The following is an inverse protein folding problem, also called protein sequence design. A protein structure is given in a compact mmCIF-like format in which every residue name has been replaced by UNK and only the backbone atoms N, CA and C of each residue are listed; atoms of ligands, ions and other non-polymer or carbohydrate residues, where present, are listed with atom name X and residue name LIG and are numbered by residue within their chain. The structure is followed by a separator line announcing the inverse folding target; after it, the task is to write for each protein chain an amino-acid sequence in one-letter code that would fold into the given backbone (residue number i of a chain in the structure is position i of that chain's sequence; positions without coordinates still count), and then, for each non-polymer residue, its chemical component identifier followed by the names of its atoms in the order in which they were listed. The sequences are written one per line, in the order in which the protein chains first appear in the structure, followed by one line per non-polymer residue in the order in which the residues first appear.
data_IF_971267940480
#
_entry.id   IF_971267940480
#
_cell.length_a   1.000
_cell.length_b   1.000
_cell.length_c   1.000
_cell.angle_alpha   90.00
_cell.angle_beta   90.00
_cell.angle_gamma   90.00
#
_symmetry.space_group_name_H-M   'P 1'
#
loop_
_entity.id
_entity.type
_entity.pdbx_description
1 polymer ?
#
# COMPACT_ATOMS: atom_id res chain seq x y z
N UNK A 1 23.92 -6.31 -0.70
CA UNK A 1 22.93 -5.19 -0.50
C UNK A 1 22.96 -4.78 -1.24
N UNK A 2 23.27 -4.87 -2.46
CA UNK A 2 23.37 -4.00 -3.92
C UNK A 2 22.22 -4.28 -5.24
N UNK A 3 21.33 -5.47 -3.87
CA UNK A 3 20.53 -6.07 -5.48
C UNK A 3 19.22 -5.11 -5.79
N UNK A 4 18.56 -4.54 -4.66
CA UNK A 4 17.51 -4.08 -4.27
C UNK A 4 17.44 -2.31 -4.91
N UNK A 5 18.66 -1.92 -4.58
CA UNK A 5 18.68 -0.71 -5.73
C UNK A 5 18.59 -0.38 -7.54
N UNK A 6 19.63 -1.86 -7.76
CA UNK A 6 19.61 -1.92 -9.12
C UNK A 6 18.65 -2.76 -9.60
N UNK A 7 17.02 -3.22 -8.56
CA UNK A 7 16.41 -3.49 -9.51
C UNK A 7 15.01 -2.57 -9.54
N UNK A 8 14.96 -1.64 -7.94
CA UNK A 8 14.19 -0.47 -8.54
C UNK A 8 14.45 0.16 -9.79
N UNK A 9 15.74 1.08 -9.79
CA UNK A 9 16.25 1.13 -10.84
C UNK A 9 15.54 1.13 -12.86
N UNK A 10 16.00 -0.86 -12.34
CA UNK A 10 15.56 -1.06 -13.68
C UNK A 10 14.17 -1.33 -13.36
N UNK A 11 13.22 -1.27 -12.87
CA UNK A 11 11.77 -1.12 -12.82
C UNK A 11 11.36 0.52 -13.32
N UNK A 12 11.92 1.29 -12.60
CA UNK A 12 11.61 2.71 -13.25
C UNK A 12 11.70 2.95 -14.16
N UNK A 13 13.06 2.46 -14.89
CA UNK A 13 13.31 2.27 -16.38
C UNK A 13 12.48 2.14 -17.26
N UNK A 14 11.56 0.46 -16.99
CA UNK A 14 10.58 -0.08 -17.71
C UNK A 14 9.32 0.91 -17.82
N UNK A 15 9.20 1.17 -16.67
CA UNK A 15 8.14 2.27 -16.98
C UNK A 15 7.61 3.38 -16.84
N UNK A 16 9.13 3.95 -17.46
CA UNK A 16 9.02 5.39 -18.11
C UNK A 16 8.83 5.72 -18.97
N UNK A 17 8.24 5.14 -19.69
CA UNK A 17 7.38 5.34 -21.30
C UNK A 17 6.21 4.35 -21.04
N UNK A 18 5.81 3.98 -20.08
CA UNK A 18 4.41 2.87 -19.95
C UNK A 18 3.23 4.13 -19.43
N UNK A 19 1.97 3.64 -20.08
CA UNK A 19 0.70 4.57 -19.89
C UNK A 19 0.40 4.36 -18.18
N UNK A 20 0.57 5.45 -17.21
CA UNK A 20 -0.03 5.74 -16.31
C UNK A 20 -1.41 5.01 -16.08
N UNK A 21 -1.88 4.30 -15.05
CA UNK A 21 -3.51 4.03 -14.55
C UNK A 21 -4.12 5.15 -14.23
N UNK A 22 -5.10 5.02 -14.62
CA UNK A 22 -5.99 7.07 -14.13
C UNK A 22 -6.83 6.38 -12.50
N UNK A 23 -6.84 4.79 -12.03
CA UNK A 23 -7.13 4.68 -10.97
C UNK A 23 -6.67 2.96 -10.68
N UNK A 24 -6.20 3.56 -9.39
CA UNK A 24 -5.92 2.21 -8.59
C UNK A 24 -6.21 1.86 -7.61
N UNK A 25 -6.69 0.45 -6.80
CA UNK A 25 -7.73 0.07 -6.06
C UNK A 25 -6.74 -1.01 -4.88
N UNK A 26 -6.72 -0.98 -3.86
CA UNK A 26 -6.19 -1.69 -3.18
C UNK A 26 -7.06 -2.43 -2.17
N UNK A 27 -6.81 -3.70 -1.64
CA UNK A 27 -7.04 -4.45 -0.25
C UNK A 27 -6.61 -4.40 1.01
N UNK A 28 -7.07 -3.82 1.97
CA UNK A 28 -5.71 -3.52 3.24
C UNK A 28 -6.17 -4.38 3.86
N UNK A 29 -5.15 -5.76 4.00
CA UNK A 29 -5.83 -7.09 4.45
C UNK A 29 -4.00 -7.16 5.06
N UNK A 30 -4.35 -7.80 6.31
CA UNK A 30 -2.91 -8.49 7.44
C UNK A 30 -3.15 -7.73 8.47
N UNK A 31 -3.75 -6.21 8.33
CA UNK A 31 -3.64 -5.52 9.74
C UNK A 31 -3.05 -6.01 11.24
N UNK A 32 -4.17 -7.58 11.40
CA UNK A 32 -4.43 -8.41 12.15
C UNK A 32 -3.08 -9.65 12.60
N UNK A 33 -2.92 -9.63 11.67
CA UNK A 33 -1.74 -10.61 11.49
C UNK A 33 -0.41 -9.89 11.65
N UNK A 34 -0.09 -8.75 11.24
CA UNK A 34 1.25 -8.24 10.92
C UNK A 34 1.12 -7.35 12.76
N UNK A 35 0.13 -7.08 13.29
CA UNK A 35 0.16 -6.68 14.72
C UNK A 35 0.61 -7.85 15.89
N UNK A 36 0.42 -8.85 15.87
CA UNK A 36 0.58 -10.16 15.99
C UNK A 36 2.01 -10.12 15.83
N UNK A 37 2.39 -10.23 14.53
CA UNK A 37 3.62 -10.67 14.07
C UNK A 37 4.73 -9.89 14.57
N UNK A 38 4.32 -8.39 15.00
CA UNK A 38 4.95 -7.26 15.73
C UNK A 38 5.39 -7.49 17.03
N UNK A 39 4.71 -8.39 17.77
CA UNK A 39 4.74 -8.35 18.89
C UNK A 39 3.22 -7.17 20.14
N UNK A 40 2.60 -6.84 19.39
CA UNK A 40 1.49 -5.86 20.13
C UNK A 40 0.29 -6.92 20.28
N UNK A 41 0.19 -6.80 21.86
CA UNK A 41 -0.92 -7.53 22.31
C UNK A 41 -2.21 -6.69 22.03
N UNK A 42 -2.39 -6.06 21.44
CA UNK A 42 -4.03 -5.54 21.17
C UNK A 42 -3.28 -5.12 19.18
N UNK A 43 -4.11 -5.58 18.54
CA UNK A 43 -4.85 -5.64 17.26
C UNK A 43 -4.84 -4.34 16.65
N UNK A 44 -5.93 -3.98 17.62
CA UNK A 44 -6.07 -1.83 17.04
C UNK A 44 -5.01 -1.44 16.62
N UNK A 45 -3.41 -1.67 16.93
CA UNK A 45 -2.34 -1.22 16.66
C UNK A 45 -2.31 -1.28 15.27
N UNK A 46 -2.39 -2.50 14.89
CA UNK A 46 -2.35 -2.74 13.43
C UNK A 46 -3.18 -2.01 12.20
N UNK A 47 -4.32 -2.02 13.05
CA UNK A 47 -5.32 -0.99 12.20
C UNK A 47 -4.93 0.68 12.07
N UNK A 48 -4.15 1.09 12.86
CA UNK A 48 -3.30 2.31 13.18
C UNK A 48 -2.76 2.50 11.86
N UNK A 49 -1.64 1.55 12.06
CA UNK A 49 -0.06 1.28 10.83
C UNK A 49 -1.05 0.81 9.68
N UNK A 50 -2.24 0.25 9.36
CA UNK A 50 -2.36 0.05 8.07
C UNK A 50 -3.54 1.59 8.02
N UNK A 51 -4.01 2.22 8.70
CA UNK A 51 -4.82 3.65 8.37
C UNK A 51 -3.14 4.48 7.53
N UNK A 52 -2.20 4.44 8.44
CA UNK A 52 -1.03 5.60 8.45
C UNK A 52 -0.24 5.07 6.63
N UNK A 53 0.11 3.82 6.76
CA UNK A 53 -0.07 3.10 5.66
C UNK A 53 -1.15 3.27 3.75
N UNK A 54 -2.16 3.54 4.58
CA UNK A 54 -3.12 4.01 3.11
C UNK A 54 -2.66 5.21 2.46
N UNK A 55 -2.75 6.25 3.56
CA UNK A 55 -2.18 7.68 3.27
C UNK A 55 -1.18 7.76 2.52
N UNK A 56 0.37 7.13 3.39
CA UNK A 56 1.11 7.00 2.20
C UNK A 56 1.10 6.60 0.80
N UNK A 57 0.50 5.62 0.64
CA UNK A 57 0.30 4.64 -0.67
C UNK A 57 -0.88 5.96 -1.29
N UNK A 58 -1.47 6.56 -0.95
CA UNK A 58 -2.48 7.48 -1.73
C UNK A 58 -1.79 8.72 -2.08
N UNK A 59 -1.03 9.52 -1.00
CA UNK A 59 0.14 10.30 -1.73
C UNK A 59 0.89 9.71 -2.66
N UNK A 60 1.57 8.52 -3.02
CA UNK A 60 2.32 7.72 -4.09
C UNK A 60 1.22 7.85 -5.02
N UNK A 61 0.24 7.81 -5.28
CA UNK A 61 -0.59 7.85 -6.09
C UNK A 61 -1.04 9.21 -7.00
N UNK A 62 -1.13 10.08 -5.81
CA UNK A 62 -0.81 11.56 -6.13
C UNK A 62 0.26 12.03 -6.66
N UNK A 63 1.50 11.82 -6.32
CA UNK A 63 2.70 12.29 -6.85
C UNK A 63 3.05 11.12 -8.34
N UNK A 64 2.17 10.23 -8.60
CA UNK A 64 2.14 9.78 -10.16
C UNK A 64 1.04 10.30 -10.33
N UNK A 65 0.52 11.25 -10.40
CA UNK A 65 -0.99 11.37 -11.68
C UNK A 65 -1.68 10.47 -11.42
N UNK A 66 -2.41 10.19 -10.42
CA UNK A 66 -3.40 9.14 -10.68
C UNK A 66 -4.43 9.67 -9.97
N UNK A 67 -5.72 10.16 -10.50
CA UNK A 67 -6.39 10.80 -10.51
C UNK A 67 -8.04 10.04 -9.51
N UNK A 68 -7.38 8.87 -9.16
CA UNK A 68 -8.56 8.10 -8.20
C UNK A 68 -7.75 6.63 -7.43
N UNK A 69 -7.97 7.04 -6.76
CA UNK A 69 -7.51 5.82 -5.38
C UNK A 69 -8.94 5.35 -4.66
N UNK A 70 -9.32 4.05 -4.41
CA UNK A 70 -9.90 3.24 -3.98
C UNK A 70 -9.54 2.70 -3.13
N UNK A 71 -10.38 2.11 -2.05
CA UNK A 71 -9.84 1.35 -0.70
C UNK A 71 -10.47 0.74 -0.40
N UNK A 72 -10.31 -0.49 -0.37
CA UNK A 72 -11.53 -1.80 0.31
C UNK A 72 -10.95 -2.31 2.18
N UNK A 73 -11.82 -1.67 3.25
CA UNK A 73 -11.65 -1.23 4.65
C UNK A 73 -11.91 -2.26 4.87
N UNK A 74 -13.56 -2.58 4.35
CA UNK A 74 -14.12 -3.28 5.70
C UNK A 74 -14.50 -4.40 4.79
N UNK A 75 -15.36 -5.81 4.90
CA UNK A 75 -16.51 -6.39 4.21
C UNK A 75 -17.49 -6.13 5.04
N UNK A 76 -18.58 -6.39 4.77
CA UNK A 76 -20.27 -6.86 5.18
C UNK A 76 -20.04 -8.48 5.91
N UNK A 77 -18.72 -9.40 5.54
CA UNK A 77 -18.72 -10.45 5.75
C UNK A 77 -17.73 -10.21 7.37
N UNK A 78 -17.06 -9.42 7.37
CA UNK A 78 -16.40 -8.75 8.28
C UNK A 78 -16.84 -8.21 9.50
N UNK A 79 -18.22 -8.26 9.36
CA UNK A 79 -19.00 -7.09 10.78
C UNK A 79 -19.56 -8.54 11.50
#
# INVERSE_FOLDING_TARGET
MILYPLYERRLVRELRDQPRPGHVAIIVDGNRRWARENGFADVSHGHRVGAEKIVEVANWCDEQGIGTFTVYLLSTENL
#
